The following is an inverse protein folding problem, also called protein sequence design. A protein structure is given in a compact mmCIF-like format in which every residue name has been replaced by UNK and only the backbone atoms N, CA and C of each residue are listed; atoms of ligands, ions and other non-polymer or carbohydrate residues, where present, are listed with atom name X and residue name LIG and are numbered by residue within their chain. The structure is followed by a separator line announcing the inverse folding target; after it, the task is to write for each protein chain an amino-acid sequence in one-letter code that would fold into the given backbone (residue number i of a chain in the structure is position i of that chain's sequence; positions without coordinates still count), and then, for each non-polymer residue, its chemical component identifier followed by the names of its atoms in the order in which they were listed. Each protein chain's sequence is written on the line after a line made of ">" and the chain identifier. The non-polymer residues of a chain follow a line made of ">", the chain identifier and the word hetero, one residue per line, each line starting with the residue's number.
data_IF_288889727342
#
_entry.id   IF_288889727342
#
_cell.length_a   1.000
_cell.length_b   1.000
_cell.length_c   1.000
_cell.angle_alpha   90.00
_cell.angle_beta   90.00
_cell.angle_gamma   90.00
#
_symmetry.space_group_name_H-M   'P 1'
#
loop_
_entity.id
_entity.type
_entity.pdbx_description
1 polymer ?
#
# COMPACT_ATOMS: atom_id res chain seq x y z
N UNK A 1 -24.86 -18.39 -54.33
CA UNK A 1 -24.51 -19.39 -53.14
C UNK A 1 -23.10 -19.77 -52.86
N UNK A 2 -22.17 -19.33 -54.50
CA UNK A 2 -21.15 -18.90 -54.11
C UNK A 2 -20.39 -17.83 -53.40
N UNK A 3 -20.81 -16.88 -53.37
CA UNK A 3 -20.67 -15.38 -52.91
C UNK A 3 -20.99 -15.33 -51.79
N UNK A 4 -22.17 -16.07 -50.75
CA UNK A 4 -22.16 -16.25 -49.27
C UNK A 4 -21.05 -17.19 -48.64
N UNK A 5 -20.70 -18.43 -49.74
CA UNK A 5 -19.18 -18.98 -48.99
C UNK A 5 -18.07 -18.26 -49.03
N UNK A 6 -18.04 -17.56 -50.06
CA UNK A 6 -16.92 -16.69 -49.67
C UNK A 6 -16.92 -15.76 -48.96
N UNK A 7 -18.06 -15.05 -48.89
CA UNK A 7 -18.21 -13.58 -47.77
C UNK A 7 -17.71 -14.44 -46.59
N UNK A 8 -18.23 -15.70 -45.87
CA UNK A 8 -18.21 -16.43 -44.60
C UNK A 8 -16.68 -17.17 -44.22
N UNK A 9 -16.22 -17.43 -45.50
CA UNK A 9 -14.73 -17.27 -45.66
C UNK A 9 -14.08 -16.10 -45.06
N UNK A 10 -13.92 -15.45 -45.70
CA UNK A 10 -13.09 -14.30 -45.46
C UNK A 10 -13.20 -13.22 -44.71
N UNK A 11 -14.53 -13.30 -43.85
CA UNK A 11 -15.05 -12.73 -42.69
C UNK A 11 -14.24 -13.95 -41.49
N UNK A 12 -14.09 -15.03 -41.56
CA UNK A 12 -13.59 -15.81 -40.91
C UNK A 12 -11.99 -15.80 -40.48
N UNK A 13 -11.27 -15.87 -42.17
CA UNK A 13 -9.57 -15.03 -41.88
C UNK A 13 -9.84 -13.80 -41.56
N UNK A 14 -10.55 -13.10 -41.66
CA UNK A 14 -10.36 -11.36 -40.69
C UNK A 14 -10.65 -11.95 -39.04
N UNK A 15 -11.56 -12.86 -38.73
CA UNK A 15 -11.49 -12.75 -36.95
C UNK A 15 -10.29 -14.11 -36.64
N UNK A 16 -9.31 -14.77 -37.51
CA UNK A 16 -8.37 -15.48 -37.03
C UNK A 16 -7.50 -13.94 -37.06
N UNK A 17 -7.38 -13.61 -37.68
CA UNK A 17 -6.32 -11.82 -38.26
C UNK A 17 -6.35 -11.18 -36.79
N UNK A 18 -7.62 -10.82 -36.70
CA UNK A 18 -7.64 -9.60 -35.08
C UNK A 18 -7.34 -10.54 -33.93
N UNK A 19 -8.01 -11.98 -33.89
CA UNK A 19 -7.56 -12.70 -32.60
C UNK A 19 -6.11 -12.61 -32.59
N UNK A 20 -5.13 -12.95 -33.93
CA UNK A 20 -3.49 -13.65 -33.59
C UNK A 20 -2.91 -12.29 -33.65
N UNK A 21 -3.56 -10.58 -33.79
CA UNK A 21 -3.16 -9.10 -33.50
C UNK A 21 -3.45 -8.92 -31.72
N UNK A 22 -4.39 -9.64 -31.67
CA UNK A 22 -4.93 -9.21 -30.51
C UNK A 22 -3.89 -9.93 -29.21
N UNK A 23 -3.92 -11.60 -29.58
CA UNK A 23 -2.56 -12.52 -28.93
C UNK A 23 -1.28 -11.69 -28.64
N UNK A 24 -0.58 -11.23 -29.68
CA UNK A 24 0.59 -10.86 -30.24
C UNK A 24 0.51 -9.55 -29.06
N UNK A 25 -0.46 -8.54 -29.53
CA UNK A 25 -0.45 -7.18 -28.95
C UNK A 25 -0.47 -7.63 -27.10
N UNK A 26 -1.23 -8.21 -26.78
CA UNK A 26 -1.79 -8.84 -25.44
C UNK A 26 -0.33 -9.25 -24.90
N UNK A 27 0.48 -10.60 -25.62
CA UNK A 27 1.98 -10.63 -25.18
C UNK A 27 3.08 -9.57 -25.09
N UNK A 28 2.93 -8.96 -25.91
CA UNK A 28 3.94 -7.08 -25.68
C UNK A 28 3.55 -5.82 -24.74
N UNK A 29 2.19 -6.23 -24.68
CA UNK A 29 1.70 -5.67 -23.32
C UNK A 29 1.98 -6.21 -22.19
N UNK A 30 2.06 -7.08 -21.95
CA UNK A 30 2.05 -7.94 -20.43
C UNK A 30 3.56 -8.58 -20.26
N UNK A 31 4.73 -8.04 -21.19
CA UNK A 31 6.00 -7.90 -21.38
C UNK A 31 6.01 -6.41 -20.64
N UNK A 32 5.59 -5.86 -21.22
CA UNK A 32 6.01 -4.10 -20.88
C UNK A 32 4.97 -3.62 -19.89
N UNK A 33 3.80 -4.22 -19.39
CA UNK A 33 3.09 -3.81 -17.87
C UNK A 33 2.52 -5.13 -17.50
N UNK A 34 2.99 -5.57 -17.49
CA UNK A 34 2.45 -6.99 -16.65
C UNK A 34 1.34 -6.40 -15.48
N UNK A 35 1.11 -5.15 -14.94
CA UNK A 35 -0.45 -4.88 -14.10
C UNK A 35 -1.50 -4.82 -15.10
N UNK A 36 -1.02 -4.69 -16.47
CA UNK A 36 -2.53 -4.39 -17.01
C UNK A 36 -3.00 -5.86 -17.64
N UNK A 37 -2.66 -6.95 -17.50
CA UNK A 37 -3.20 -8.03 -17.48
C UNK A 37 -2.91 -9.26 -16.37
N UNK A 38 -3.95 -9.25 -15.41
CA UNK A 38 -3.58 -10.23 -14.35
C UNK A 38 -4.18 -11.50 -14.94
N UNK A 39 -4.03 -12.70 -14.34
CA UNK A 39 -4.62 -13.90 -14.75
C UNK A 39 -4.95 -14.09 -13.10
N UNK A 40 -5.85 -14.99 -12.77
CA UNK A 40 -6.50 -15.18 -11.33
C UNK A 40 -5.83 -16.53 -10.79
N UNK A 41 -4.88 -17.35 -11.37
CA UNK A 41 -3.52 -17.77 -10.98
C UNK A 41 -2.86 -17.55 -11.08
N UNK A 42 -2.23 -16.32 -11.10
CA UNK A 42 -1.51 -15.60 -11.40
C UNK A 42 -0.18 -15.67 -10.14
N UNK A 43 0.67 -16.34 -9.10
CA UNK A 43 1.20 -16.26 -8.07
C UNK A 43 2.52 -15.44 -8.44
N UNK A 44 2.90 -14.34 -7.86
CA UNK A 44 3.68 -13.86 -8.27
C UNK A 44 4.75 -14.00 -7.75
N UNK A 45 6.44 -14.13 -8.16
CA UNK A 45 7.70 -14.44 -7.25
C UNK A 45 8.34 -13.39 -6.57
N UNK A 46 7.88 -13.51 -5.19
CA UNK A 46 8.54 -12.76 -4.92
C UNK A 46 9.65 -12.09 -4.53
N UNK A 47 11.24 -11.03 -4.65
CA UNK A 47 12.30 -11.20 -5.55
C UNK A 47 13.08 -11.34 -3.88
N UNK A 48 14.44 -12.08 -4.26
CA UNK A 48 14.84 -12.37 -2.34
C UNK A 48 15.59 -10.66 -2.12
N UNK A 49 15.93 -9.82 -3.14
CA UNK A 49 16.69 -8.96 -2.97
C UNK A 49 15.69 -7.95 -2.74
N UNK A 50 14.21 -7.79 -2.75
CA UNK A 50 13.13 -7.26 -2.73
C UNK A 50 12.84 -7.41 -1.16
N UNK A 51 12.86 -8.85 -0.79
CA UNK A 51 12.19 -9.35 0.44
C UNK A 51 13.02 -8.90 1.38
N UNK A 52 14.37 -8.86 1.01
CA UNK A 52 15.38 -8.46 2.12
C UNK A 52 15.89 -7.16 3.02
N UNK A 53 15.22 -5.93 1.14
CA UNK A 53 15.32 -4.75 1.49
C UNK A 53 13.69 -4.37 2.50
N UNK A 54 12.76 -4.78 1.59
CA UNK A 54 11.68 -4.69 2.92
C UNK A 54 11.47 -5.01 4.45
N UNK A 55 12.55 -6.19 4.53
CA UNK A 55 12.90 -6.37 6.06
C UNK A 55 13.45 -5.53 6.73
N UNK A 56 14.61 -4.73 5.80
CA UNK A 56 15.48 -4.20 6.65
C UNK A 56 14.85 -3.01 6.86
N UNK A 57 13.86 -2.45 5.82
CA UNK A 57 13.61 -1.04 6.07
C UNK A 57 12.33 -0.97 5.96
N UNK A 58 11.58 -1.68 5.98
CA UNK A 58 9.84 -1.24 5.72
C UNK A 58 8.76 -2.40 6.44
N UNK A 59 9.34 -3.55 7.14
CA UNK A 59 8.47 -4.90 7.39
C UNK A 59 8.21 -4.55 8.85
N UNK A 60 6.66 -4.57 9.51
CA UNK A 60 6.16 -4.85 10.25
C UNK A 60 5.07 -5.23 10.53
N UNK A 61 5.63 -7.02 12.00
CA UNK A 61 4.41 -7.72 11.83
C UNK A 61 3.36 -7.72 11.84
N UNK A 62 2.42 -6.71 12.72
CA UNK A 62 1.42 -6.45 13.16
C UNK A 62 0.83 -5.66 11.66
N UNK A 63 1.41 -4.33 11.09
CA UNK A 63 0.85 -3.48 10.38
C UNK A 63 1.05 -3.63 9.12
N UNK A 64 2.20 -4.60 8.69
CA UNK A 64 2.22 -5.35 7.55
C UNK A 64 3.65 -4.34 6.86
N UNK A 65 3.60 -3.29 7.11
CA UNK A 65 4.91 -2.33 6.38
C UNK A 65 4.58 -1.42 7.74
N UNK A 66 5.69 -0.37 7.62
CA UNK A 66 6.09 0.76 8.60
C UNK A 66 7.45 1.70 8.49
N UNK A 67 7.35 2.91 8.20
CA UNK A 67 9.03 3.56 8.01
C UNK A 67 9.33 3.36 9.46
N UNK A 68 10.68 2.34 9.20
CA UNK A 68 11.30 2.44 10.56
C UNK A 68 12.37 3.56 11.31
N UNK A 69 12.11 3.66 12.27
CA UNK A 69 12.98 4.88 13.46
C UNK A 69 14.39 4.34 12.68
N UNK A 70 14.77 5.47 13.03
CA UNK A 70 16.57 6.54 12.57
C UNK A 70 16.45 5.84 11.13
N UNK A 71 15.78 6.12 10.04
CA UNK A 71 16.01 5.91 8.68
C UNK A 71 15.89 7.51 7.81
N UNK A 72 16.20 8.06 6.70
CA UNK A 72 16.84 9.15 5.96
C UNK A 72 16.25 8.05 4.35
N UNK A 73 15.63 9.04 3.90
CA UNK A 73 15.24 8.60 2.43
C UNK A 73 14.96 9.66 1.77
N UNK A 74 15.25 9.60 0.03
CA UNK A 74 15.91 10.44 -0.56
C UNK A 74 15.01 10.31 -1.98
N UNK A 75 13.94 10.70 -2.19
CA UNK A 75 12.70 10.41 -3.58
C UNK A 75 13.10 11.70 -4.56
N UNK A 76 13.35 11.16 -5.64
CA UNK A 76 13.40 11.71 -7.03
C UNK A 76 11.36 12.11 -7.72
N UNK A 77 11.05 12.88 -7.39
CA UNK A 77 10.19 13.03 -8.52
C UNK A 77 10.00 13.63 -9.41
N UNK A 78 9.88 13.67 -10.52
CA UNK A 78 10.57 14.90 -11.90
C UNK A 78 12.25 15.33 -11.72
N UNK A 79 11.74 16.49 -11.47
CA UNK A 79 13.24 17.62 -11.29
C UNK A 79 13.24 17.67 -10.12
N UNK A 80 11.79 17.12 -9.13
CA UNK A 80 12.27 17.75 -7.83
C UNK A 80 13.10 16.50 -6.94
N UNK A 81 13.74 16.79 -5.86
CA UNK A 81 14.16 15.53 -5.19
C UNK A 81 13.89 16.01 -3.61
N UNK A 82 13.05 14.72 -2.77
CA UNK A 82 12.27 15.15 -1.62
C UNK A 82 13.07 14.29 -0.32
N UNK A 83 13.58 14.88 0.22
CA UNK A 83 14.30 14.47 1.66
C UNK A 83 13.45 13.99 2.97
N UNK A 84 13.28 13.09 3.17
CA UNK A 84 12.21 12.97 4.90
C UNK A 84 13.43 11.89 5.91
N UNK A 85 12.94 12.22 6.86
CA UNK A 85 13.65 11.02 8.26
C UNK A 85 12.96 10.96 9.06
N UNK A 86 13.04 10.07 9.52
CA UNK A 86 12.24 9.26 10.40
C UNK A 86 12.79 9.05 11.90
N UNK A 87 12.40 9.60 13.03
CA UNK A 87 13.55 10.33 14.46
C UNK A 87 13.62 8.62 15.09
N UNK A 88 13.89 8.55 16.09
CA UNK A 88 14.17 7.29 16.77
C UNK A 88 12.66 7.07 17.19
N UNK A 89 11.48 7.79 17.54
CA UNK A 89 10.45 7.51 18.31
C UNK A 89 9.70 6.92 17.04
N UNK A 90 10.16 7.15 15.87
CA UNK A 90 9.52 6.30 14.13
C UNK A 90 8.33 7.01 14.43
N UNK A 91 8.06 8.66 14.40
CA UNK A 91 7.41 9.32 13.27
C UNK A 91 8.70 9.93 12.57
N UNK A 92 7.89 10.96 11.67
CA UNK A 92 8.47 11.76 10.70
C UNK A 92 9.62 13.30 11.49
N UNK A 93 10.44 13.38 11.48
CA UNK A 93 11.31 14.46 11.94
C UNK A 93 10.68 15.40 11.62
N UNK A 94 10.04 16.50 13.01
CA UNK A 94 9.63 17.57 12.86
C UNK A 94 10.41 18.86 13.39
N UNK A 95 12.15 18.21 12.89
CA UNK A 95 13.41 19.14 12.72
C UNK A 95 13.29 19.76 14.37
N UNK A 96 13.41 21.27 14.40
CA UNK A 96 13.27 22.33 15.46
C UNK A 96 12.28 22.26 16.33
N UNK A 97 10.95 21.67 16.04
CA UNK A 97 9.47 21.43 16.78
C UNK A 97 9.92 20.06 17.78
N UNK A 98 11.28 19.25 17.77
CA UNK A 98 10.69 17.98 18.48
C UNK A 98 11.54 18.29 20.08
N UNK A 99 11.39 19.40 20.34
CA UNK A 99 12.49 19.96 21.65
C UNK A 99 10.46 20.58 22.07
N UNK A 100 9.52 20.78 21.67
CA UNK A 100 8.51 21.10 22.25
C UNK A 100 7.82 20.29 22.48
N UNK A 101 6.87 20.80 23.44
CA UNK A 101 5.62 19.66 24.07
C UNK A 101 4.82 19.25 22.91
N UNK A 102 4.64 17.53 23.39
CA UNK A 102 3.82 16.79 21.96
C UNK A 102 2.56 17.20 22.27
N UNK A 103 1.77 17.84 21.94
CA UNK A 103 0.10 18.09 22.11
C UNK A 103 -0.95 17.62 21.30
N UNK A 104 -0.56 17.22 19.78
CA UNK A 104 -0.96 16.18 18.67
C UNK A 104 -0.58 15.39 17.93
N UNK A 105 -1.01 14.50 17.77
CA UNK A 105 -0.64 13.24 16.90
C UNK A 105 -1.29 13.26 15.74
N UNK A 106 -0.65 12.62 14.48
CA UNK A 106 -1.34 12.55 13.37
C UNK A 106 -1.37 11.20 12.49
N UNK A 107 -2.33 10.31 11.92
CA UNK A 107 -2.25 9.28 11.68
C UNK A 107 -2.67 9.05 10.28
N UNK A 108 -1.99 8.50 9.77
CA UNK A 108 -2.98 8.11 8.14
C UNK A 108 -2.03 7.53 7.18
N UNK A 109 -2.27 7.85 5.47
CA UNK A 109 -1.69 7.12 4.67
C UNK A 109 -0.60 8.33 3.89
N UNK A 110 -0.08 8.50 2.57
CA UNK A 110 0.81 9.00 2.29
C UNK A 110 0.42 10.65 2.04
N UNK A 111 -0.46 10.75 2.23
CA UNK A 111 -1.31 12.52 2.90
C UNK A 111 -0.62 12.97 3.97
N UNK A 112 -0.79 12.56 5.52
CA UNK A 112 -0.39 12.54 6.38
C UNK A 112 1.16 12.67 6.22
N UNK A 113 1.83 11.69 6.01
CA UNK A 113 2.95 11.51 5.73
C UNK A 113 3.45 12.79 4.89
N UNK A 114 2.98 13.57 4.10
CA UNK A 114 3.26 14.23 3.31
C UNK A 114 4.61 14.39 2.58
N UNK A 115 4.78 12.87 1.76
CA UNK A 115 5.62 12.40 0.77
C UNK A 115 6.29 13.40 0.09
N UNK A 116 5.58 13.95 -0.42
CA UNK A 116 6.13 14.68 -1.78
C UNK A 116 6.81 16.03 -1.19
N UNK A 117 7.07 16.59 -0.34
CA UNK A 117 7.69 17.70 0.24
C UNK A 117 9.11 17.23 1.41
N UNK A 118 9.55 18.43 1.72
CA UNK A 118 11.11 18.11 2.32
C UNK A 118 9.98 17.97 4.03
N UNK A 119 11.02 17.93 5.55
CA UNK A 119 10.73 17.95 6.72
C UNK A 119 10.30 19.24 6.96
N UNK A 120 11.02 20.27 6.32
CA UNK A 120 10.57 21.34 6.64
C UNK A 120 9.34 22.12 5.84
N UNK A 121 9.22 21.58 5.31
CA UNK A 121 7.83 21.62 4.12
C UNK A 121 6.35 21.14 4.33
N UNK A 122 6.15 19.96 5.68
CA UNK A 122 4.87 19.29 5.91
C UNK A 122 4.22 20.50 6.47
N UNK A 123 2.94 19.68 6.22
CA UNK A 123 1.74 20.56 7.35
C UNK A 123 1.57 20.54 8.60
N UNK A 124 2.36 19.68 9.05
CA UNK A 124 2.58 19.21 10.72
C UNK A 124 3.63 20.03 10.68
N UNK A 125 4.95 20.48 9.94
CA UNK A 125 5.93 21.28 10.77
C UNK A 125 5.32 22.76 10.75
N UNK A 126 4.61 23.54 9.68
CA UNK A 126 3.52 24.18 9.71
C UNK A 126 3.07 24.65 11.14
N UNK A 127 1.88 23.81 11.33
CA UNK A 127 0.96 23.48 12.13
C UNK A 127 1.92 23.63 13.72
N UNK A 128 3.16 22.85 13.81
CA UNK A 128 4.28 22.79 15.00
C UNK A 128 4.11 24.02 14.98
N UNK A 129 4.59 25.48 14.42
CA UNK A 129 4.89 26.61 14.23
C UNK A 129 3.87 27.33 14.74
N UNK A 130 2.76 27.04 14.13
CA UNK A 130 1.40 28.32 14.75
C UNK A 130 0.86 27.85 15.76
N UNK A 131 1.14 26.74 16.58
CA UNK A 131 0.52 26.29 17.57
C UNK A 131 1.53 26.46 18.74
N UNK A 132 2.69 26.40 18.28
CA UNK A 132 4.11 26.17 19.42
C UNK A 132 4.53 25.00 20.41
N UNK A 133 3.58 24.14 19.55
CA UNK A 133 3.71 22.55 19.93
C UNK A 133 4.50 21.34 19.08
N UNK A 134 5.06 20.37 19.14
CA UNK A 134 5.55 19.40 18.49
C UNK A 134 4.21 18.49 18.16
N UNK A 135 4.39 18.71 16.73
CA UNK A 135 3.05 17.66 15.80
C UNK A 135 4.18 16.41 15.47
N UNK A 136 3.17 15.42 15.71
CA UNK A 136 4.30 13.68 15.72
C UNK A 136 3.37 13.55 14.32
N UNK A 137 4.22 13.29 13.40
CA UNK A 137 3.53 12.30 12.00
C UNK A 137 4.02 11.29 12.24
N UNK A 138 3.18 10.30 12.09
CA UNK A 138 2.66 9.10 12.32
C UNK A 138 1.96 8.58 10.95
N UNK A 139 2.06 9.11 10.02
CA UNK A 139 1.85 8.98 8.41
C UNK A 139 2.50 8.12 8.18
N UNK A 140 2.02 6.92 7.21
CA UNK A 140 2.48 5.60 6.54
C UNK A 140 1.88 5.78 5.13
N UNK A 141 2.95 6.16 3.84
CA UNK A 141 2.10 5.72 2.76
C UNK A 141 1.29 4.33 2.26
N UNK A 142 -0.05 3.84 1.88
CA UNK A 142 -0.50 3.39 1.49
C UNK A 142 -1.63 2.50 2.39
N UNK A 143 -1.04 3.39 3.86
CA UNK A 143 -2.15 2.81 4.93
C UNK A 143 -3.61 3.26 4.46
N UNK A 144 -4.62 2.07 4.41
CA UNK A 144 -5.87 1.78 4.79
C UNK A 144 -6.44 2.55 6.25
N UNK A 145 -7.25 2.87 6.57
CA UNK A 145 -7.87 3.26 8.20
C UNK A 145 -7.83 2.04 8.84
N UNK A 146 -7.47 1.03 8.78
CA UNK A 146 -7.58 -0.17 9.68
C UNK A 146 -6.34 -0.14 10.12
N UNK A 147 -5.08 0.14 9.05
CA UNK A 147 -4.12 0.00 9.56
C UNK A 147 -3.56 1.66 10.52
N UNK A 148 -3.64 2.61 9.64
CA UNK A 148 -4.10 4.12 10.61
C UNK A 148 -4.55 4.01 12.08
N UNK A 149 -5.34 3.25 12.47
CA UNK A 149 -6.43 3.17 13.87
C UNK A 149 -5.21 1.76 14.16
N UNK A 150 -4.71 1.00 13.73
CA UNK A 150 -3.74 0.14 14.23
C UNK A 150 -2.68 0.66 14.89
N UNK A 151 -1.92 1.49 14.26
CA UNK A 151 -1.02 2.51 14.57
C UNK A 151 -1.39 3.49 15.61
N UNK A 152 -2.24 4.17 15.56
CA UNK A 152 -3.06 4.94 16.27
C UNK A 152 -2.18 4.09 18.18
N UNK A 153 -3.27 3.06 17.95
CA UNK A 153 -3.57 2.15 19.36
C UNK A 153 -2.19 1.61 20.02
N UNK A 154 -1.20 1.36 19.30
CA UNK A 154 0.23 1.40 19.27
C UNK A 154 0.74 2.44 19.83
N UNK A 155 0.92 3.30 19.16
CA UNK A 155 1.48 4.42 19.46
C UNK A 155 1.22 5.52 20.75
N UNK A 156 -0.23 5.48 20.46
CA UNK A 156 -0.77 6.60 21.70
C UNK A 156 -0.35 5.92 22.92
N UNK A 157 0.02 5.13 23.37
CA UNK A 157 0.06 4.89 24.88
C UNK A 157 1.23 5.04 25.03
N UNK A 158 2.38 5.32 24.12
CA UNK A 158 3.70 5.62 24.67
C UNK A 158 3.69 6.96 24.36
N UNK A 159 3.01 7.56 23.55
CA UNK A 159 2.87 9.14 23.13
C UNK A 159 1.68 9.76 23.23
N UNK A 160 1.40 9.98 24.61
CA UNK A 160 0.05 10.65 24.95
C UNK A 160 0.33 12.11 23.93
N UNK A 161 -1.06 12.39 23.31
CA UNK A 161 -1.24 13.80 23.25
C UNK A 161 -2.81 14.23 23.44
N UNK A 162 -3.04 15.56 23.41
CA UNK A 162 -4.14 15.93 23.67
C UNK A 162 -4.62 16.31 23.02
N UNK A 163 -4.66 15.95 21.18
CA UNK A 163 -5.01 16.13 20.47
C UNK A 163 -4.72 15.06 18.69
N UNK A 164 -6.05 14.10 18.65
CA UNK A 164 -5.35 13.00 17.79
C UNK A 164 -6.19 13.73 15.92
N UNK A 165 -5.05 13.61 15.14
CA UNK A 165 -5.40 13.96 13.82
C UNK A 165 -5.18 13.09 12.81
N UNK A 166 -6.52 12.50 12.79
CA UNK A 166 -6.80 11.23 11.33
C UNK A 166 -6.95 11.52 10.00
N UNK A 167 -5.95 11.53 9.30
CA UNK A 167 -6.04 11.81 7.98
C UNK A 167 -6.45 10.77 6.87
N UNK A 168 -7.61 10.98 6.35
CA UNK A 168 -8.65 10.34 5.61
C UNK A 168 -9.02 10.91 3.81
N UNK A 169 -8.42 10.03 3.34
CA UNK A 169 -8.93 9.99 1.69
C UNK A 169 -9.31 9.05 0.94
N UNK A 170 -10.13 9.67 0.13
CA UNK A 170 -10.69 8.23 -0.54
C UNK A 170 -10.17 6.55 -0.60
N UNK A 171 -9.07 6.75 -0.91
CA UNK A 171 -8.13 5.77 -1.26
C UNK A 171 -8.15 5.20 0.32
N UNK A 172 -8.46 5.72 1.23
CA UNK A 172 -8.00 4.85 2.41
C UNK A 172 -9.76 4.21 3.48
N UNK A 173 -10.17 4.67 2.56
CA UNK A 173 -11.39 3.70 2.29
C UNK A 173 -11.32 2.74 1.90
N UNK A 174 -11.11 2.16 0.49
CA UNK A 174 -10.27 1.92 -0.24
C UNK A 174 -9.83 0.65 -0.13
N UNK A 175 -8.82 0.72 0.95
CA UNK A 175 -7.85 -0.31 1.35
C UNK A 175 -8.16 -1.01 2.46
N UNK A 176 -9.00 -0.65 2.98
CA UNK A 176 -9.61 -1.18 4.22
C UNK A 176 -10.27 -2.66 3.99
N UNK A 177 -10.65 -3.02 2.60
CA UNK A 177 -11.05 -4.15 2.28
C UNK A 177 -10.16 -4.99 1.81
N UNK A 178 -8.91 -4.31 1.57
CA UNK A 178 -8.02 -5.69 1.14
C UNK A 178 -7.14 -5.73 2.31
N UNK A 179 -6.47 -7.22 1.70
CA UNK A 179 -5.61 -8.16 2.84
C UNK A 179 -4.52 -7.98 2.22
N UNK A 180 -4.00 -8.34 0.62
CA UNK A 180 -2.97 -8.37 -0.07
C UNK A 180 -2.74 -7.19 -1.49
N UNK A 181 -1.98 -6.08 -0.99
CA UNK A 181 -2.20 -5.00 -1.72
C UNK A 181 -2.00 -5.03 -3.14
N UNK A 182 -1.08 -6.44 -3.49
CA UNK A 182 -1.39 -7.09 -5.46
C UNK A 182 -2.66 -7.24 -5.94
N UNK A 183 -3.85 -7.60 -4.82
CA UNK A 183 -4.90 -7.30 -6.04
C UNK A 183 -5.92 -6.19 -6.51
N UNK A 184 -5.40 -5.03 -5.41
CA UNK A 184 -5.56 -4.00 -5.10
C UNK A 184 -4.80 -2.79 -6.10
N UNK A 185 -3.48 -2.97 -5.76
CA UNK A 185 -2.62 -2.28 -6.91
C UNK A 185 -1.76 -3.76 -7.38
N UNK A 186 -1.61 -3.96 -8.83
CA UNK A 186 -0.92 -5.10 -9.38
C UNK A 186 0.66 -4.56 -9.35
N UNK A 187 1.59 -5.43 -8.54
CA UNK A 187 3.10 -5.63 -8.22
C UNK A 187 3.47 -5.64 -6.83
N UNK A 188 2.66 -4.90 -6.04
CA UNK A 188 2.75 -4.34 -3.97
C UNK A 188 2.98 -5.70 -4.01
N UNK A 189 3.50 -6.68 -4.09
CA UNK A 189 3.55 -8.09 -4.00
C UNK A 189 3.72 -8.37 -2.38
N UNK A 190 4.85 -7.47 -1.86
CA UNK A 190 4.98 -7.50 -0.32
C UNK A 190 3.93 -6.82 0.67
N UNK A 191 2.60 -6.18 0.22
CA UNK A 191 2.00 -5.33 1.07
C UNK A 191 0.85 -6.65 1.86
N UNK A 192 1.08 -7.31 2.27
CA UNK A 192 0.39 -8.18 3.62
C UNK A 192 -0.06 -7.30 4.85
N UNK A 193 -1.32 -7.37 5.03
CA UNK A 193 -1.78 -5.90 5.99
C UNK A 193 -2.80 -6.70 6.52
N UNK A 194 -3.34 -6.27 8.33
CA UNK A 194 -4.09 -6.29 8.70
C UNK A 194 -5.43 -5.92 7.83
N UNK A 195 -6.94 -6.36 8.54
CA UNK A 195 -8.41 -5.86 8.08
C UNK A 195 -9.19 -6.34 8.86
N UNK A 196 -9.86 -4.92 9.08
CA UNK A 196 -11.74 -5.08 9.88
C UNK A 196 -12.46 -5.17 9.01
N UNK A 197 -13.51 -6.56 9.83
CA UNK A 197 -14.54 -6.52 9.00
C UNK A 197 -15.23 -7.11 9.89
N UNK A 198 -16.60 -6.86 9.44
CA UNK A 198 -18.16 -7.53 10.12
C UNK A 198 -18.61 -8.65 10.33
N UNK A 199 -18.60 -9.21 11.34
CA UNK A 199 -19.08 -10.49 11.52
C UNK A 199 -20.01 -10.20 12.61
N UNK A 200 -21.76 -10.46 12.36
CA UNK A 200 -22.88 -10.28 13.07
C UNK A 200 -22.63 -8.77 14.09
N UNK A 201 -22.60 -7.82 12.81
CA UNK A 201 -22.83 -6.69 13.61
C UNK A 201 -21.55 -6.08 14.80
N UNK A 202 -20.53 -7.16 14.71
CA UNK A 202 -19.53 -6.71 15.85
C UNK A 202 -18.30 -6.44 14.44
N UNK A 203 -17.06 -5.82 15.38
CA UNK A 203 -16.08 -5.29 14.32
C UNK A 203 -14.96 -6.48 14.70
N UNK A 204 -14.29 -7.15 13.85
CA UNK A 204 -13.65 -8.59 14.00
C UNK A 204 -12.42 -7.59 13.37
N UNK A 205 -10.82 -7.86 13.98
CA UNK A 205 -9.82 -7.86 12.92
C UNK A 205 -9.31 -9.14 12.46
N UNK A 206 -9.31 -9.73 11.08
CA UNK A 206 -8.71 -10.22 10.40
C UNK A 206 -6.80 -9.22 10.38
N UNK A 207 -6.22 -10.56 11.59
CA UNK A 207 -4.67 -10.11 11.98
C UNK A 207 -4.21 -10.48 10.64
N UNK A 208 -2.81 -9.61 10.63
CA UNK A 208 -1.85 -10.14 9.44
C UNK A 208 -0.86 -11.53 9.62
N UNK A 209 -1.71 -12.21 8.31
CA UNK A 209 -1.03 -13.59 8.76
C UNK A 209 0.33 -14.21 7.93
N UNK A 210 0.73 -12.76 7.09
CA UNK A 210 2.34 -13.15 6.89
C UNK A 210 2.87 -12.05 7.55
N UNK A 211 3.38 -12.60 8.69
CA UNK A 211 3.85 -11.87 9.93
C UNK A 211 5.13 -12.80 9.99
N UNK A 212 5.79 -13.15 9.36
CA UNK A 212 7.41 -13.69 9.47
C UNK A 212 8.29 -13.58 7.61
N UNK A 213 8.95 -13.82 8.01
CA UNK A 213 10.16 -14.14 6.67
C UNK A 213 9.65 -15.52 6.32
N UNK A 214 9.79 -16.45 7.25
CA UNK A 214 8.96 -17.81 6.66
C UNK A 214 7.70 -17.87 6.34
N UNK A 215 7.04 -17.10 6.78
CA UNK A 215 5.92 -16.55 6.21
C UNK A 215 5.46 -16.14 4.56
N UNK A 216 6.44 -14.97 4.71
CA UNK A 216 6.83 -14.50 3.10
C UNK A 216 7.22 -15.74 2.27
N UNK A 217 8.03 -15.99 2.72
CA UNK A 217 8.90 -17.30 1.41
C UNK A 217 7.75 -18.33 1.04
N UNK A 218 6.66 -18.91 2.26
CA UNK A 218 5.63 -19.45 1.87
C UNK A 218 4.09 -19.32 1.96
N UNK A 219 4.17 -17.53 1.42
CA UNK A 219 2.70 -17.08 1.92
C UNK A 219 1.73 -17.85 0.50
N UNK A 220 2.18 -18.60 -0.43
CA UNK A 220 1.45 -19.78 -1.37
C UNK A 220 0.41 -20.38 -0.73
N UNK A 221 1.01 -20.93 0.19
CA UNK A 221 0.54 -21.96 1.49
C UNK A 221 -0.79 -20.79 2.61
N UNK A 222 -0.88 -19.71 1.90
CA UNK A 222 -2.04 -18.72 2.66
C UNK A 222 -2.56 -17.94 1.76
N UNK A 223 -2.65 -18.35 0.87
CA UNK A 223 -3.98 -17.70 -0.77
C UNK A 223 -4.74 -17.44 -0.40
N UNK A 224 -5.48 -19.68 -0.11
CA UNK A 224 -6.73 -19.63 -0.17
C UNK A 224 -7.66 -18.13 1.49
N UNK A 225 -6.86 -18.39 2.19
CA UNK A 225 -7.02 -17.59 3.59
C UNK A 225 -7.06 -15.68 3.10
N UNK A 226 -5.80 -15.56 2.22
CA UNK A 226 -5.78 -14.36 2.34
C UNK A 226 -7.07 -13.74 1.38
N UNK A 227 -7.58 -14.88 0.19
CA UNK A 227 -8.17 -14.27 -1.06
C UNK A 227 -9.80 -14.48 -0.37
N UNK A 228 -10.30 -15.79 0.58
CA UNK A 228 -11.53 -15.41 1.26
C UNK A 228 -11.51 -13.93 1.80
N UNK A 229 -10.58 -13.28 2.42
CA UNK A 229 -11.43 -12.03 3.20
C UNK A 229 -10.66 -10.97 2.20
N UNK A 230 -10.12 -10.92 0.96
CA UNK A 230 -9.92 -9.72 0.06
C UNK A 230 -10.93 -9.59 -0.64
N UNK A 231 -11.64 -8.12 -0.79
CA UNK A 231 -12.91 -8.03 -1.34
C UNK A 231 -12.18 -7.87 -3.23
N UNK A 232 -10.83 -6.99 -2.98
CA UNK A 232 -10.41 -6.79 -4.36
C UNK A 232 -10.11 -8.41 -5.34
N UNK A 233 -9.77 -9.50 -4.69
CA UNK A 233 -10.00 -10.96 -5.45
C UNK A 233 -11.44 -10.94 -5.83
N UNK A 234 -11.92 -11.29 -4.53
CA UNK A 234 -13.01 -11.93 -4.88
C UNK A 234 -14.53 -11.09 -5.99
N UNK A 235 -13.98 -9.39 -6.48
CA UNK A 235 -14.83 -9.07 -7.46
C UNK A 235 -14.03 -9.24 -8.58
N UNK A 236 -12.49 -9.05 -8.89
CA UNK A 236 -11.80 -9.05 -10.01
C UNK A 236 -12.06 -10.66 -10.88
N UNK A 237 -11.91 -11.85 -10.16
CA UNK A 237 -12.58 -13.00 -10.35
C UNK A 237 -13.77 -13.51 -9.75
#
# INVERSE_FOLDING_TARGET
>A
MFDLVNCLIFASVILILIELIAIFTVNIVNKKFQWLIISKDQIPKLSDGGLKKFFSHGYDPVLGWIRKPNTSHSEQSGNKITNWNINSQGYRTNLENESLPNKISCFGDSFTFARQVNDNETWEYYLSKLTNTNVKNFGVGNYGLDQALLRLKREFIKNKSELVILGVVPDTISRIVSVWKHYYEYGNTFGFKPRFYLKNNELCLFKNIINSESKFSNYHLNLNKIQNFDFFYSKKF
#
